data_IF_184128999542
#
_entry.id   IF_184128999542
#
_cell.length_a   1.000
_cell.length_b   1.000
_cell.length_c   1.000
_cell.angle_alpha   90.00
_cell.angle_beta   90.00
_cell.angle_gamma   90.00
#
_symmetry.space_group_name_H-M   'P 1'
#
loop_
_entity.id
_entity.type
_entity.pdbx_description
1 polymer ?
#
# COMPACT_ATOMS: atom_id res chain seq x y z
N UNK A 1 -52.75 38.48 7.74
CA UNK A 1 -51.67 38.45 6.94
C UNK A 1 -50.83 37.11 7.57
N UNK A 2 -50.58 35.78 6.63
CA UNK A 2 -49.80 34.90 7.32
C UNK A 2 -48.82 35.02 5.99
N UNK A 3 -47.72 35.18 6.92
CA UNK A 3 -46.31 35.23 6.26
C UNK A 3 -45.86 33.66 6.54
N UNK A 4 -45.99 33.60 5.23
CA UNK A 4 -45.57 31.91 5.03
C UNK A 4 -43.82 31.86 5.29
N UNK A 5 -43.50 30.79 6.04
CA UNK A 5 -41.86 30.70 6.22
C UNK A 5 -41.53 30.64 5.11
N UNK A 6 -40.14 31.49 4.54
CA UNK A 6 -39.85 31.33 3.72
C UNK A 6 -39.03 29.37 3.56
N UNK A 7 -39.35 29.13 2.28
CA UNK A 7 -38.99 27.83 1.54
C UNK A 7 -37.17 27.65 2.44
N UNK A 8 -37.48 27.03 3.13
CA UNK A 8 -36.07 26.94 3.61
C UNK A 8 -35.20 25.30 2.29
N UNK A 9 -34.53 26.43 1.32
CA UNK A 9 -33.30 25.38 0.43
C UNK A 9 -32.30 25.15 1.02
N UNK A 10 -32.62 23.61 0.91
CA UNK A 10 -31.45 22.60 1.75
C UNK A 10 -31.10 21.66 0.32
N UNK A 11 -29.63 22.79 0.03
CA UNK A 11 -28.63 21.85 -1.03
C UNK A 11 -27.55 20.98 -0.33
N UNK A 12 -27.31 20.13 0.22
CA UNK A 12 -26.54 19.61 0.83
C UNK A 12 -25.44 18.84 0.08
N UNK A 13 -24.06 19.72 0.53
CA UNK A 13 -22.40 18.96 -0.59
C UNK A 13 -22.52 17.58 -0.72
N UNK A 14 -22.27 16.95 -1.57
CA UNK A 14 -21.77 16.10 -2.22
C UNK A 14 -21.13 15.25 -0.63
N UNK A 15 -21.97 13.32 -0.44
CA UNK A 15 -20.94 12.71 0.09
C UNK A 15 -19.31 12.25 0.20
N UNK A 16 -18.68 13.54 -1.39
CA UNK A 16 -17.08 12.81 -1.43
C UNK A 16 -16.65 13.77 -0.52
N UNK A 17 -16.81 14.54 0.06
CA UNK A 17 -16.09 14.90 1.51
C UNK A 17 -15.45 13.79 2.41
N UNK A 18 -16.51 12.50 2.61
CA UNK A 18 -16.55 11.85 3.01
C UNK A 18 -15.03 10.70 2.42
N UNK A 19 -14.99 10.95 1.59
CA UNK A 19 -13.93 10.34 0.56
C UNK A 19 -12.50 10.60 1.07
N UNK A 20 -12.10 11.27 1.74
CA UNK A 20 -10.66 12.32 1.30
C UNK A 20 -9.69 11.47 1.52
N UNK A 21 -9.95 10.89 2.52
CA UNK A 21 -9.21 9.19 2.88
C UNK A 21 -9.30 8.01 2.38
N UNK A 22 -9.94 7.94 1.15
CA UNK A 22 -10.21 7.21 0.54
C UNK A 22 -9.15 6.35 0.19
N UNK A 23 -8.49 7.20 -1.00
CA UNK A 23 -7.15 6.46 -1.34
C UNK A 23 -6.20 5.68 -0.56
N UNK A 24 -5.89 6.44 0.61
CA UNK A 24 -5.04 6.09 1.57
C UNK A 24 -6.02 4.68 2.49
N UNK A 25 -7.16 4.80 2.69
CA UNK A 25 -7.89 3.50 2.94
C UNK A 25 -7.44 2.46 2.17
N UNK A 26 -7.81 2.75 0.63
CA UNK A 26 -7.52 1.53 -0.60
C UNK A 26 -6.12 1.05 -0.16
N UNK A 27 -5.27 1.69 0.14
CA UNK A 27 -3.58 0.84 0.57
C UNK A 27 -3.56 0.45 1.75
N UNK A 28 -4.30 0.63 2.58
CA UNK A 28 -4.39 0.18 3.95
C UNK A 28 -4.93 -1.29 3.77
N UNK A 29 -6.57 -1.21 2.75
CA UNK A 29 -7.02 -2.85 2.88
C UNK A 29 -6.62 -3.52 1.36
N UNK A 30 -5.78 -3.13 1.06
CA UNK A 30 -4.74 -3.89 -0.36
C UNK A 30 -3.67 -4.78 0.26
N UNK A 31 -3.05 -3.73 1.52
CA UNK A 31 -2.02 -4.50 2.08
C UNK A 31 -2.50 -5.59 3.15
N UNK A 32 -4.00 -5.06 3.82
CA UNK A 32 -4.16 -6.49 4.66
C UNK A 32 -4.88 -7.69 4.02
N UNK A 33 -5.52 -7.08 2.24
CA UNK A 33 -5.73 -8.47 1.56
C UNK A 33 -4.51 -9.05 1.06
N UNK A 34 -3.33 -8.82 0.77
CA UNK A 34 -2.58 -9.46 0.49
C UNK A 34 -1.78 -10.11 1.87
N UNK A 35 -1.42 -9.72 2.87
CA UNK A 35 -1.51 -10.13 4.12
C UNK A 35 -2.26 -11.37 4.51
N UNK A 36 -3.53 -11.27 4.19
CA UNK A 36 -4.71 -12.30 4.54
C UNK A 36 -4.69 -12.93 3.67
N UNK A 37 -4.37 -12.89 2.21
CA UNK A 37 -4.04 -14.41 1.40
C UNK A 37 -2.66 -15.19 1.56
N UNK A 38 -1.64 -14.39 1.81
CA UNK A 38 -0.57 -14.71 2.59
C UNK A 38 -0.60 -15.45 3.79
N UNK A 39 -1.58 -15.44 4.67
CA UNK A 39 -1.68 -16.16 5.72
C UNK A 39 -0.76 -15.04 6.83
N UNK A 40 -0.48 -14.06 6.59
CA UNK A 40 0.76 -13.63 7.50
C UNK A 40 -0.04 -12.30 8.39
N UNK A 41 -1.15 -12.33 8.80
CA UNK A 41 -1.72 -10.86 8.69
C UNK A 41 -1.37 -11.12 10.82
N UNK A 42 -1.46 -12.03 11.24
CA UNK A 42 -1.38 -11.65 12.71
C UNK A 42 0.01 -11.90 13.18
N UNK A 43 0.89 -12.31 12.22
CA UNK A 43 2.73 -12.82 12.36
C UNK A 43 3.28 -11.92 11.79
N UNK A 44 2.70 -11.15 11.17
CA UNK A 44 3.52 -9.48 10.56
C UNK A 44 3.47 -8.47 11.54
N UNK A 45 2.06 -8.34 11.90
CA UNK A 45 1.70 -7.16 12.79
C UNK A 45 2.29 -7.09 14.42
N UNK A 46 2.82 -6.03 14.72
CA UNK A 46 3.06 -6.32 16.35
C UNK A 46 1.06 -6.11 17.07
N UNK A 47 1.39 -6.85 18.23
CA UNK A 47 0.11 -6.81 18.89
C UNK A 47 -0.78 -5.62 19.11
N UNK A 48 0.09 -4.81 19.35
CA UNK A 48 -0.42 -3.36 20.03
C UNK A 48 -0.61 -2.30 18.43
N UNK A 49 -1.07 -2.99 17.45
CA UNK A 49 -0.83 -2.28 16.29
C UNK A 49 -2.71 -2.01 16.07
N UNK A 50 -2.90 -2.83 17.17
CA UNK A 50 -4.86 -2.78 17.59
C UNK A 50 -5.63 -3.47 16.08
N UNK A 51 -4.66 -4.17 15.20
CA UNK A 51 -5.26 -5.34 14.03
C UNK A 51 -6.77 -5.46 13.88
N UNK A 52 -7.13 -6.10 15.44
CA UNK A 52 -8.53 -6.29 15.33
C UNK A 52 -9.30 -5.53 15.54
N UNK A 53 -9.00 -4.49 15.60
CA UNK A 53 -10.12 -3.09 15.66
C UNK A 53 -10.09 -2.85 14.33
N UNK A 54 -8.70 -2.54 13.58
CA UNK A 54 -8.68 -2.03 12.13
C UNK A 54 -9.98 -3.27 11.51
N UNK A 55 -9.47 -4.41 11.75
CA UNK A 55 -10.24 -5.86 10.88
C UNK A 55 -11.70 -5.48 11.11
N UNK A 56 -12.29 -5.16 12.25
CA UNK A 56 -13.87 -4.83 12.44
C UNK A 56 -14.61 -3.75 11.42
N UNK A 57 -13.33 -2.93 11.14
CA UNK A 57 -13.99 -1.84 10.27
C UNK A 57 -13.60 -1.81 8.49
N UNK A 58 -12.77 -3.27 7.98
CA UNK A 58 -12.28 -3.42 6.54
C UNK A 58 -13.49 -4.02 6.19
N UNK A 59 -14.01 -3.32 5.11
CA UNK A 59 -15.00 -3.30 4.12
C UNK A 59 -14.73 -3.40 2.99
N UNK A 60 -15.05 -4.85 2.28
CA UNK A 60 -15.66 -5.86 1.68
C UNK A 60 -14.94 -6.66 2.76
N UNK A 61 -15.18 -7.75 3.62
CA UNK A 61 -14.20 -8.76 4.68
C UNK A 61 -13.02 -9.29 3.62
N UNK A 62 -11.79 -9.48 4.36
CA UNK A 62 -10.92 -9.95 3.71
C UNK A 62 -11.05 -10.94 2.91
N UNK A 63 -10.54 -11.93 2.35
CA UNK A 63 -10.09 -13.31 1.65
C UNK A 63 -9.45 -14.35 2.33
N UNK A 64 -9.93 -15.29 1.76
CA UNK A 64 -9.71 -16.63 2.33
C UNK A 64 -8.14 -16.49 2.83
N UNK A 65 -7.61 -17.54 3.19
CA UNK A 65 -5.91 -17.49 3.09
C UNK A 65 -5.53 -18.56 1.79
N UNK A 66 -4.22 -18.57 1.22
CA UNK A 66 -4.00 -19.27 0.41
C UNK A 66 -3.47 -20.82 1.33
N UNK A 67 -4.22 -21.75 0.66
CA UNK A 67 -3.65 -23.19 1.50
C UNK A 67 -2.73 -23.70 1.09
N UNK A 68 -2.34 -24.02 -0.34
CA UNK A 68 -1.33 -23.95 -0.71
C UNK A 68 -0.38 -23.11 -1.64
N UNK A 69 0.88 -23.54 -1.94
CA UNK A 69 1.88 -22.93 -2.90
C UNK A 69 1.21 -22.36 -4.20
N UNK A 70 0.66 -23.44 -4.50
CA UNK A 70 -0.08 -22.84 -6.06
C UNK A 70 -1.28 -21.93 -5.95
N UNK A 71 -1.77 -21.99 -4.94
CA UNK A 71 -3.23 -21.03 -5.24
C UNK A 71 -2.53 -19.85 -5.03
N UNK A 72 -1.22 -19.53 -4.56
CA UNK A 72 -0.54 -18.22 -4.29
C UNK A 72 -0.71 -17.40 -6.00
N UNK A 73 -1.59 -16.06 -5.62
CA UNK A 73 -0.77 -14.96 -7.00
C UNK A 73 0.64 -14.94 -7.01
N UNK A 74 0.91 -15.29 -8.29
CA UNK A 74 2.59 -15.55 -8.74
C UNK A 74 2.85 -14.26 -8.11
N UNK A 75 2.79 -12.82 -8.76
CA UNK A 75 3.43 -11.73 -7.61
C UNK A 75 3.86 -11.79 -5.87
N UNK A 76 2.29 -13.18 -5.43
CA UNK A 76 2.83 -13.15 -4.23
C UNK A 76 3.74 -14.01 -3.68
N UNK A 77 4.02 -14.49 -4.29
CA UNK A 77 5.09 -15.81 -4.44
C UNK A 77 6.63 -15.88 -4.38
N UNK A 78 7.15 -16.53 -2.80
CA UNK A 78 8.37 -15.75 -2.73
C UNK A 78 9.40 -15.99 -3.48
N UNK A 79 10.67 -14.72 -3.86
CA UNK A 79 11.26 -14.70 -4.69
C UNK A 79 12.41 -15.50 -4.01
N UNK A 80 13.58 -15.42 -5.14
CA UNK A 80 14.77 -16.74 -4.56
C UNK A 80 15.76 -16.10 -3.14
N UNK A 81 15.48 -14.60 -3.34
CA UNK A 81 15.99 -13.45 -1.98
C UNK A 81 15.04 -13.82 -1.22
N UNK A 82 13.91 -13.88 -0.84
CA UNK A 82 13.27 -14.00 0.21
C UNK A 82 13.72 -15.63 1.05
N UNK A 83 13.57 -16.41 -0.46
CA UNK A 83 13.58 -18.18 -0.05
C UNK A 83 15.26 -18.35 1.21
N UNK A 84 16.06 -17.55 0.71
CA UNK A 84 17.45 -17.83 0.97
C UNK A 84 17.49 -17.11 2.83
N UNK A 85 16.76 -15.81 2.85
CA UNK A 85 16.81 -15.31 3.95
C UNK A 85 15.90 -15.75 4.80
N UNK A 86 14.62 -16.41 4.71
CA UNK A 86 13.77 -17.05 5.66
C UNK A 86 14.32 -18.84 6.04
N UNK A 87 14.93 -19.21 5.10
CA UNK A 87 15.47 -20.01 5.42
C UNK A 87 17.03 -20.14 6.41
N UNK A 88 17.80 -19.06 6.39
CA UNK A 88 19.03 -18.91 6.67
C UNK A 88 18.97 -18.37 8.20
N UNK A 89 17.67 -17.60 8.17
CA UNK A 89 17.54 -16.79 9.78
C UNK A 89 16.52 -17.81 10.27
N UNK A 90 17.45 -18.18 11.43
CA UNK A 90 16.42 -19.46 12.40
C UNK A 90 16.89 -18.34 13.82
N UNK A 91 15.86 -17.87 14.57
CA UNK A 91 14.54 -17.74 14.46
C UNK A 91 14.33 -16.60 13.11
N UNK A 92 12.46 -17.47 12.67
CA UNK A 92 12.44 -16.87 11.54
C UNK A 92 12.35 -15.09 12.08
N UNK A 93 12.40 -13.89 11.58
CA UNK A 93 11.91 -12.61 11.92
C UNK A 93 10.72 -11.74 11.57
N UNK A 94 9.69 -11.76 12.37
CA UNK A 94 8.78 -11.57 11.96
C UNK A 94 8.49 -10.45 11.66
N UNK A 95 9.37 -9.65 12.07
CA UNK A 95 9.46 -8.00 11.80
C UNK A 95 9.53 -7.66 10.56
N UNK A 96 10.35 -8.96 9.30
CA UNK A 96 10.20 -8.66 8.36
C UNK A 96 9.46 -9.51 7.13
N UNK A 97 8.22 -10.20 7.85
CA UNK A 97 6.92 -10.94 7.22
C UNK A 97 5.86 -10.34 6.60
N UNK A 98 6.14 -8.79 7.01
CA UNK A 98 5.08 -7.85 5.86
C UNK A 98 5.53 -7.41 4.42
N UNK A 99 6.67 -7.87 4.78
CA UNK A 99 7.38 -7.04 3.06
C UNK A 99 6.69 -8.05 2.64
N UNK A 100 6.65 -9.43 2.49
CA UNK A 100 5.88 -10.37 1.47
C UNK A 100 4.31 -9.65 1.12
N UNK A 101 4.05 -9.14 1.64
CA UNK A 101 2.62 -8.49 1.04
C UNK A 101 3.15 -7.59 0.02
N UNK A 102 4.04 -6.39 -0.21
CA UNK A 102 3.94 -6.13 -1.51
C UNK A 102 4.25 -6.90 -2.83
N UNK A 103 3.72 -6.59 -3.87
CA UNK A 103 3.49 -6.96 -5.02
C UNK A 103 4.60 -7.09 -6.03
N UNK A 104 5.39 -6.15 -6.27
CA UNK A 104 6.49 -5.91 -6.69
C UNK A 104 7.60 -6.91 -5.90
N UNK A 105 8.29 -7.86 -6.88
CA UNK A 105 9.28 -8.91 -6.60
C UNK A 105 10.41 -8.01 -6.59
N UNK A 106 10.79 -6.73 -7.45
CA UNK A 106 12.35 -6.27 -7.12
C UNK A 106 11.62 -5.54 -5.85
N UNK A 107 10.80 -4.56 -5.68
CA UNK A 107 10.84 -3.85 -4.58
C UNK A 107 10.80 -4.74 -3.08
N UNK A 108 10.36 -5.83 -2.96
CA UNK A 108 10.43 -6.62 -1.86
C UNK A 108 12.00 -7.27 -1.72
N UNK A 109 12.66 -7.00 -2.73
CA UNK A 109 14.19 -7.72 -2.84
C UNK A 109 14.74 -6.23 -1.94
N UNK A 110 14.69 -4.87 -2.82
CA UNK A 110 15.23 -3.85 -1.89
C UNK A 110 14.54 -3.57 -0.83
N UNK A 111 13.45 -3.90 -0.35
CA UNK A 111 13.46 -3.68 0.99
C UNK A 111 13.97 -4.88 2.30
N UNK A 112 14.32 -6.17 1.63
CA UNK A 112 14.89 -7.02 2.02
C UNK A 112 16.83 -6.82 2.16
N UNK A 113 17.07 -6.19 1.19
CA UNK A 113 18.44 -6.12 1.03
C UNK A 113 18.96 -4.52 2.18
N UNK A 114 18.32 -3.61 1.90
CA UNK A 114 18.39 -2.46 2.58
C UNK A 114 17.49 -2.63 4.18
N UNK A 115 17.32 -3.45 4.66
CA UNK A 115 16.45 -4.00 5.89
C UNK A 115 17.27 -3.37 7.05
N UNK A 116 17.27 -2.28 7.87
CA UNK A 116 17.60 -1.92 9.10
C UNK A 116 18.28 -0.56 8.73
N UNK A 117 18.40 -0.35 7.43
CA UNK A 117 18.70 1.02 6.95
C UNK A 117 17.48 2.85 6.84
N UNK A 118 16.86 1.93 7.65
CA UNK A 118 15.46 2.70 7.31
C UNK A 118 14.67 3.05 8.65
N UNK A 119 13.74 3.25 8.95
CA UNK A 119 12.93 2.88 10.10
C UNK A 119 11.64 2.47 9.27
N UNK A 120 11.22 1.33 10.11
CA UNK A 120 9.77 0.65 9.08
C UNK A 120 8.52 1.45 9.43
N UNK A 121 8.35 2.38 10.82
CA UNK A 121 7.64 2.79 10.90
C UNK A 121 7.54 4.31 9.78
N UNK A 122 8.57 4.75 9.79
CA UNK A 122 8.35 6.16 8.70
C UNK A 122 8.06 5.88 6.91
N UNK A 123 8.39 4.64 7.13
CA UNK A 123 7.91 3.91 5.52
C UNK A 123 6.37 3.25 5.60
N UNK A 124 5.78 2.74 6.34
CA UNK A 124 4.46 2.75 6.47
C UNK A 124 3.88 3.50 6.78
N UNK A 125 3.96 4.91 7.38
CA UNK A 125 3.48 6.00 7.35
C UNK A 125 3.35 6.65 5.78
N UNK A 126 4.58 7.19 5.14
CA UNK A 126 4.58 6.94 3.85
C UNK A 126 3.80 6.12 2.66
N UNK A 127 3.50 4.81 2.85
CA UNK A 127 2.93 3.73 2.40
C UNK A 127 1.76 4.03 2.07
N UNK A 128 1.16 4.17 3.29
CA UNK A 128 -0.30 5.25 3.72
C UNK A 128 -0.41 6.55 3.42
N UNK A 129 0.25 6.89 2.97
CA UNK A 129 0.11 8.76 2.64
C UNK A 129 -0.30 9.62 3.74
N UNK A 130 0.16 9.45 5.12
CA UNK A 130 -0.47 10.18 6.34
C UNK A 130 -1.55 10.06 6.85
N UNK A 131 -1.97 8.76 6.69
CA UNK A 131 -3.56 8.10 7.04
C UNK A 131 -4.05 8.10 8.42
N UNK A 132 -2.87 7.67 9.13
CA UNK A 132 -2.57 7.73 10.62
C UNK A 132 -2.30 8.72 11.30
N UNK A 133 -1.70 10.06 10.30
CA UNK A 133 -1.49 11.14 11.14
C UNK A 133 -2.67 12.31 10.35
N UNK A 134 -4.06 11.80 9.97
CA UNK A 134 -5.23 12.89 9.51
C UNK A 134 -5.02 13.85 8.66
N UNK A 135 -4.04 13.65 7.84
CA UNK A 135 -3.79 14.59 6.60
C UNK A 135 -3.75 13.79 5.07
N UNK A 136 -4.60 14.22 4.08
CA UNK A 136 -4.16 13.68 2.85
C UNK A 136 -3.31 14.19 2.40
N UNK A 137 -1.61 13.28 2.37
CA UNK A 137 -0.62 14.01 2.13
C UNK A 137 0.19 13.16 0.79
N UNK A 138 -0.87 11.85 0.01
CA UNK A 138 -0.63 10.76 -0.81
C UNK A 138 0.41 11.29 -2.01
N UNK A 139 0.22 12.67 -2.42
CA UNK A 139 1.07 13.64 -3.58
C UNK A 139 2.18 13.78 -3.02
N UNK A 140 2.44 13.97 -1.65
CA UNK A 140 3.58 14.10 -0.81
C UNK A 140 4.69 13.05 -0.31
N UNK A 141 3.94 11.61 -0.15
CA UNK A 141 4.10 10.65 0.00
C UNK A 141 3.08 9.62 0.19
N UNK A 142 3.18 8.74 -0.69
CA UNK A 142 2.24 7.75 -1.13
C UNK A 142 2.49 6.36 -1.97
N UNK A 143 2.03 5.99 -1.77
CA UNK A 143 1.26 5.08 -3.63
C UNK A 143 -0.18 5.03 -3.05
N UNK A 144 -0.70 4.51 -4.82
CA UNK A 144 -2.31 4.68 -4.73
C UNK A 144 -2.27 2.88 -5.51
N UNK A 145 -3.84 2.77 -4.75
CA UNK A 145 -4.25 1.16 -5.31
C UNK A 145 -5.32 1.31 -6.08
N UNK A 146 -5.41 0.95 -7.61
CA UNK A 146 -6.91 1.14 -8.15
C UNK A 146 -7.37 0.28 -8.62
N UNK A 147 -6.86 -1.06 -8.31
CA UNK A 147 -7.66 -1.93 -8.61
C UNK A 147 -7.03 -3.36 -7.67
N UNK A 148 -6.90 -5.00 -8.09
CA UNK A 148 -6.53 -6.15 -7.27
C UNK A 148 -5.08 -6.05 -6.78
N UNK A 149 -5.21 -5.88 -5.47
CA UNK A 149 -3.84 -5.64 -4.98
C UNK A 149 -2.45 -6.37 -5.13
N UNK A 150 -3.11 -7.94 -5.79
CA UNK A 150 -2.21 -8.70 -5.83
C UNK A 150 -1.35 -8.48 -6.90
N UNK A 151 -2.03 -7.42 -7.67
CA UNK A 151 -1.11 -7.63 -9.30
C UNK A 151 -0.32 -6.04 -8.98
N UNK A 152 0.41 -6.27 -9.81
CA UNK A 152 1.43 -5.01 -9.59
C UNK A 152 1.16 -3.94 -10.21
N UNK A 153 0.18 -4.12 -11.03
CA UNK A 153 -0.13 -3.05 -12.32
C UNK A 153 -1.56 -2.49 -11.66
N UNK A 154 -1.89 -2.62 -10.31
CA UNK A 154 -2.70 -2.05 -9.74
C UNK A 154 -2.12 -1.28 -9.07
N UNK A 155 -0.77 -0.82 -9.10
CA UNK A 155 -0.38 0.13 -8.37
C UNK A 155 0.43 1.03 -8.81
N UNK A 156 0.39 2.24 -7.86
CA UNK A 156 1.01 3.73 -8.78
C UNK A 156 1.94 4.14 -7.31
N UNK A 157 3.35 4.79 -8.05
CA UNK A 157 4.36 5.79 -6.98
C UNK A 157 3.89 6.87 -7.00
N UNK A 158 3.49 7.48 -5.88
CA UNK A 158 3.23 8.78 -6.34
C UNK A 158 5.01 9.54 -5.99
N UNK A 159 5.11 11.10 -6.81
CA UNK A 159 6.12 11.61 -6.55
C UNK A 159 6.87 11.81 -5.53
N UNK A 160 6.13 11.89 -4.76
CA UNK A 160 6.94 12.26 -3.39
C UNK A 160 7.41 11.18 -2.55
N UNK A 161 6.65 9.89 -2.44
CA UNK A 161 7.08 8.32 -2.84
C UNK A 161 8.80 8.16 -3.07
N UNK A 162 8.42 8.63 -4.11
CA UNK A 162 9.65 8.12 -5.09
C UNK A 162 10.91 9.06 -4.79
N UNK A 163 10.63 10.18 -4.73
CA UNK A 163 11.66 11.32 -4.21
C UNK A 163 12.33 10.92 -2.74
N UNK A 164 11.29 10.42 -1.94
CA UNK A 164 11.88 9.69 -0.48
C UNK A 164 12.71 8.40 -0.69
N UNK A 165 11.79 7.61 -1.04
CA UNK A 165 12.48 5.85 -1.27
C UNK A 165 12.50 5.58 -2.74
N UNK A 166 13.59 6.13 -3.44
CA UNK A 166 14.15 5.74 -4.72
C UNK A 166 14.46 4.84 -4.96
N UNK A 167 15.64 3.98 -3.42
CA UNK A 167 16.49 3.01 -3.86
C UNK A 167 15.14 1.18 -4.03
N UNK A 168 14.27 1.85 -3.05
CA UNK A 168 13.40 1.30 -3.38
C UNK A 168 12.68 0.63 -4.82
N UNK A 169 12.79 1.80 -5.40
CA UNK A 169 12.09 1.37 -6.89
C UNK A 169 13.02 1.12 -7.92
N UNK A 170 14.37 0.84 -7.62
CA UNK A 170 15.24 0.60 -8.57
C UNK A 170 15.02 -1.29 -8.85
N UNK A 171 15.16 -1.01 -10.28
CA UNK A 171 15.18 -2.63 -11.11
C UNK A 171 13.29 -2.81 -11.14
N UNK A 172 12.15 -2.02 -10.82
CA UNK A 172 10.63 -2.09 -10.66
C UNK A 172 10.03 -1.26 -12.00
N UNK A 173 10.53 -2.20 -12.57
CA UNK A 173 9.93 -1.22 -14.36
C UNK A 173 8.36 -2.12 -14.53
N UNK A 174 8.59 -2.80 -14.02
CA UNK A 174 6.35 -3.19 -14.37
C UNK A 174 5.86 -2.32 -13.48
N UNK A 175 5.94 -2.22 -12.06
CA UNK A 175 5.66 -0.92 -11.36
C UNK A 175 5.30 0.52 -11.40
N UNK A 176 6.71 0.57 -12.20
CA UNK A 176 6.93 2.22 -12.95
C UNK A 176 6.02 1.84 -14.41
N UNK A 177 5.84 1.18 -15.07
CA UNK A 177 5.16 0.86 -15.93
C UNK A 177 3.99 1.11 -15.99
N UNK A 178 3.26 0.16 -15.02
CA UNK A 178 1.70 0.42 -13.98
C UNK A 178 1.68 2.11 -13.47
N UNK A 179 2.69 2.34 -12.67
CA UNK A 179 2.77 3.95 -12.64
C UNK A 179 2.37 4.98 -13.48
N UNK A 180 2.92 4.85 -14.47
CA UNK A 180 2.97 5.63 -16.40
C UNK A 180 1.80 5.81 -16.66
N UNK A 181 0.94 4.34 -17.11
CA UNK A 181 -0.20 3.80 -17.39
C UNK A 181 -1.18 4.74 -16.56
N UNK A 182 -1.66 4.82 -15.08
CA UNK A 182 -2.21 5.22 -14.66
C UNK A 182 -2.33 6.99 -14.40
N UNK A 183 -1.29 7.47 -14.39
CA UNK A 183 -0.88 8.89 -14.78
C UNK A 183 -1.42 9.40 -15.96
N UNK A 184 -0.92 8.51 -16.99
CA UNK A 184 -1.18 8.99 -18.43
C UNK A 184 -2.80 8.61 -18.75
N UNK A 185 -3.62 8.17 -17.80
CA UNK A 185 -4.97 8.20 -17.59
C UNK A 185 -5.60 9.31 -17.71
N UNK A 186 -4.95 10.39 -16.75
CA UNK A 186 -5.85 11.49 -15.91
C UNK A 186 -4.55 12.40 -16.64
N UNK A 187 -4.05 12.21 -17.87
CA UNK A 187 -3.10 13.28 -18.44
C UNK A 187 -2.16 13.87 -17.86
N UNK A 188 -1.55 13.32 -16.85
CA UNK A 188 -0.20 13.38 -16.00
C UNK A 188 1.01 12.97 -17.06
N UNK A 189 1.94 13.94 -16.80
CA UNK A 189 3.44 12.91 -17.45
C UNK A 189 4.32 11.78 -16.57
N UNK A 190 4.81 10.97 -17.67
CA UNK A 190 5.57 9.90 -16.66
C UNK A 190 6.27 10.25 -15.45
N UNK A 191 6.83 9.38 -14.43
CA UNK A 191 6.92 9.49 -13.02
C UNK A 191 8.63 9.75 -13.33
N UNK A 192 9.00 11.03 -13.63
CA UNK A 192 10.44 11.11 -13.37
C UNK A 192 11.02 10.82 -11.67
N UNK A 193 11.87 9.83 -11.61
CA UNK A 193 13.04 9.24 -10.70
C UNK A 193 14.17 10.01 -10.53
N UNK A 194 15.02 10.64 -9.56
CA UNK A 194 16.15 10.92 -9.28
C UNK A 194 16.96 10.05 -8.71
N UNK A 195 17.67 9.13 -9.56
CA UNK A 195 18.07 8.53 -8.95
C UNK A 195 19.05 8.50 -7.63
N UNK A 196 19.77 9.91 -7.72
CA UNK A 196 20.87 10.00 -7.77
C UNK A 196 22.24 9.82 -7.81
N UNK A 197 23.58 10.65 -8.21
CA UNK A 197 24.34 10.52 -8.68
C UNK A 197 25.14 9.35 -7.50
N UNK A 198 25.11 8.46 -8.24
CA UNK A 198 26.81 7.38 -7.72
C UNK A 198 28.13 8.23 -7.17
#
# INVERSE_FOLDING_TARGET
MFILPAAFVHFPLSLDHRLLTLIQYNVLRATLTNMAILAILHSAMDADCGLDQILDHIHPPLPAPATSPDDLPVSLRPTPLQRRIFHDQEPRRPDMLWISSVPSPAMRDNLLRTYGQWDPDDLCCDLLGGLYEGFDDVERRGIIVWSDPWLPDSWEVTPGFAKKWPFLLTGCDELMAATDRWRAGRGEEPLAIDWGKE
#
